data_IF_330371992755
#
_entry.id   IF_330371992755
#
_cell.length_a   1.000
_cell.length_b   1.000
_cell.length_c   1.000
_cell.angle_alpha   90.00
_cell.angle_beta   90.00
_cell.angle_gamma   90.00
#
_symmetry.space_group_name_H-M   'P 1'
#
loop_
_entity.id
_entity.type
_entity.pdbx_description
1 polymer ?
#
# COMPACT_ATOMS: atom_id res chain seq x y z
N UNK A 1 29.13 2.83 2.75
CA UNK A 1 28.74 3.61 3.54
C UNK A 1 27.31 3.78 3.45
N UNK A 2 26.87 2.51 3.96
CA UNK A 2 24.94 2.71 3.77
C UNK A 2 23.90 3.79 4.24
N UNK A 3 24.02 4.46 3.27
CA UNK A 3 22.67 5.35 3.74
C UNK A 3 21.11 5.60 3.79
N UNK A 4 20.66 4.53 4.13
CA UNK A 4 19.42 4.31 3.98
C UNK A 4 18.45 3.73 5.43
N UNK A 5 19.57 2.78 6.24
CA UNK A 5 19.08 2.34 7.43
C UNK A 5 18.39 3.07 8.84
N UNK A 6 17.64 4.57 8.78
CA UNK A 6 17.29 5.69 9.50
C UNK A 6 15.96 6.46 9.76
N UNK A 7 15.89 5.71 8.47
CA UNK A 7 14.09 6.40 8.24
C UNK A 7 13.12 5.40 9.14
N UNK A 8 13.26 5.49 10.67
CA UNK A 8 12.36 5.23 11.73
C UNK A 8 11.02 5.89 11.03
N UNK A 9 10.18 5.86 9.79
CA UNK A 9 8.91 6.49 9.97
C UNK A 9 8.18 5.85 11.10
N UNK A 10 8.24 7.19 12.12
CA UNK A 10 7.02 6.68 13.52
C UNK A 10 5.81 6.90 12.88
N UNK A 11 5.30 5.58 11.99
CA UNK A 11 4.13 5.43 11.29
C UNK A 11 3.04 5.80 12.96
N UNK A 12 2.17 6.23 12.88
CA UNK A 12 1.05 5.92 14.20
C UNK A 12 0.05 5.39 13.87
N UNK A 13 0.05 4.10 13.36
CA UNK A 13 -0.80 2.97 13.64
C UNK A 13 -1.92 2.97 14.09
N UNK A 14 -1.87 3.09 15.10
CA UNK A 14 -3.40 3.29 16.32
C UNK A 14 -4.19 4.68 15.58
N UNK A 15 -3.95 5.67 15.14
CA UNK A 15 -4.78 6.95 14.47
C UNK A 15 -4.78 6.62 12.75
N UNK A 16 -4.10 5.40 12.14
CA UNK A 16 -4.79 4.92 10.79
C UNK A 16 -5.76 4.33 10.60
N UNK A 17 -6.58 4.15 9.88
CA UNK A 17 -7.65 3.11 9.44
C UNK A 17 -7.28 2.05 8.50
N UNK A 18 -8.10 0.57 8.66
CA UNK A 18 -7.86 -0.20 8.08
C UNK A 18 -9.22 -0.21 7.54
N UNK A 19 -10.05 -1.54 6.66
CA UNK A 19 -10.81 -2.00 6.74
C UNK A 19 -11.67 -1.77 7.80
N UNK A 20 -10.96 -2.94 8.96
CA UNK A 20 -11.47 -3.22 10.00
C UNK A 20 -11.78 -2.50 11.32
N UNK A 21 -11.07 -1.24 10.95
CA UNK A 21 -10.73 -0.09 12.30
C UNK A 21 -9.33 0.25 12.04
N UNK A 22 -8.74 0.06 13.21
CA UNK A 22 -7.25 0.82 13.74
C UNK A 22 -6.21 0.05 12.80
N UNK A 23 -5.13 0.34 12.38
CA UNK A 23 -3.93 0.14 11.86
C UNK A 23 -2.87 -0.80 13.15
N UNK A 24 -3.55 -0.97 14.55
CA UNK A 24 -2.48 -1.34 15.75
C UNK A 24 -1.84 -2.53 15.52
N UNK A 25 -2.58 -3.63 14.89
CA UNK A 25 -2.25 -5.18 15.04
C UNK A 25 -1.04 -5.07 13.50
N UNK A 26 -0.93 -3.94 12.87
CA UNK A 26 -0.25 -4.21 11.28
C UNK A 26 1.26 -4.53 11.81
N UNK A 27 1.84 -3.70 12.78
CA UNK A 27 3.19 -4.09 12.98
C UNK A 27 3.92 -5.62 13.07
N UNK A 28 2.64 -6.12 14.40
CA UNK A 28 2.80 -7.29 14.74
C UNK A 28 2.43 -8.44 13.29
N UNK A 29 1.83 -7.91 12.65
CA UNK A 29 1.22 -8.91 11.28
C UNK A 29 2.31 -8.77 10.39
N UNK A 30 2.86 -7.66 9.97
CA UNK A 30 4.45 -7.83 9.12
C UNK A 30 5.37 -8.24 10.07
N UNK A 31 5.29 -8.49 11.08
CA UNK A 31 6.59 -9.22 11.87
C UNK A 31 6.63 -10.32 11.59
N UNK A 32 5.09 -11.03 11.51
CA UNK A 32 4.67 -12.49 11.81
C UNK A 32 4.15 -13.38 10.31
N UNK A 33 4.71 -12.24 9.17
CA UNK A 33 4.22 -12.59 7.68
C UNK A 33 3.05 -12.71 7.27
N UNK A 34 2.04 -12.70 8.19
CA UNK A 34 0.36 -13.14 8.32
C UNK A 34 -0.18 -12.16 6.62
N UNK A 35 0.60 -12.31 5.44
CA UNK A 35 -0.11 -11.16 4.53
C UNK A 35 -1.42 -11.11 4.33
N UNK A 36 -2.16 -12.51 4.10
CA UNK A 36 -3.86 -12.74 4.11
C UNK A 36 -4.46 -11.73 4.83
N UNK A 37 -4.19 -11.76 6.10
CA UNK A 37 -4.70 -10.63 7.09
C UNK A 37 -4.14 -9.24 7.03
N UNK A 38 -2.76 -9.00 6.33
CA UNK A 38 -2.45 -7.80 6.42
C UNK A 38 -3.52 -7.06 4.94
N UNK A 39 -3.53 -7.83 3.68
CA UNK A 39 -4.18 -7.80 2.46
C UNK A 39 -5.38 -7.19 2.92
N UNK A 40 -6.07 -8.09 3.46
CA UNK A 40 -7.30 -7.77 4.23
C UNK A 40 -7.72 -6.48 4.62
N UNK A 41 -6.63 -6.32 5.39
CA UNK A 41 -6.53 -4.99 6.48
C UNK A 41 -6.45 -3.52 5.25
N UNK A 42 -5.77 -3.64 4.53
CA UNK A 42 -5.07 -2.38 3.38
C UNK A 42 -5.60 -2.57 1.96
N UNK A 43 -6.77 -3.85 1.93
CA UNK A 43 -7.20 -3.57 0.71
C UNK A 43 -8.78 -4.48 0.89
N UNK A 44 -9.75 -3.61 0.75
CA UNK A 44 -11.13 -4.74 0.95
C UNK A 44 -12.15 -3.81 -0.23
N UNK A 45 -12.92 -4.83 -1.32
CA UNK A 45 -13.30 -4.40 -2.42
C UNK A 45 -13.22 -3.10 -3.00
N UNK A 46 -11.89 -3.41 -3.47
CA UNK A 46 -10.83 -2.08 -4.00
C UNK A 46 -11.09 -0.65 -3.57
N UNK A 47 -10.81 -0.85 -2.53
CA UNK A 47 -10.52 0.39 -1.55
C UNK A 47 -9.29 0.30 -0.95
N UNK A 48 -8.62 1.02 -1.07
CA UNK A 48 -7.36 1.52 -0.07
C UNK A 48 -7.61 2.13 0.90
N UNK A 49 -7.00 1.20 2.19
CA UNK A 49 -7.34 2.73 3.30
C UNK A 49 -5.78 3.25 3.89
N UNK A 50 -6.12 3.78 4.49
CA UNK A 50 -4.41 4.80 5.28
C UNK A 50 -3.63 3.90 5.41
N UNK A 51 -3.54 3.16 5.39
CA UNK A 51 -2.52 2.23 6.01
C UNK A 51 -1.88 1.42 4.77
N UNK A 52 -2.45 1.30 3.49
CA UNK A 52 -1.97 0.61 2.32
C UNK A 52 -0.61 1.20 2.15
N UNK A 53 -0.02 2.79 1.83
CA UNK A 53 0.85 3.04 1.43
C UNK A 53 1.97 2.87 2.27
N UNK A 54 1.82 2.44 3.76
CA UNK A 54 2.90 2.41 4.46
C UNK A 54 2.96 0.77 4.60
N UNK A 55 2.33 0.11 4.54
CA UNK A 55 2.82 -1.40 5.02
C UNK A 55 2.85 -1.74 3.64
N UNK A 56 2.88 -1.78 2.02
CA UNK A 56 3.43 -1.67 0.79
C UNK A 56 4.91 -1.19 1.11
N UNK A 57 5.58 -0.03 1.23
CA UNK A 57 6.36 0.85 2.06
C UNK A 57 7.57 -0.41 2.50
N UNK A 58 6.74 -0.75 3.91
CA UNK A 58 7.33 -1.80 4.46
C UNK A 58 7.65 -2.86 3.51
N UNK A 59 6.61 -3.68 3.37
CA UNK A 59 7.12 -5.12 2.39
C UNK A 59 7.87 -5.11 1.73
N UNK A 60 8.05 -4.15 0.58
CA UNK A 60 8.73 -3.91 -0.79
C UNK A 60 10.08 -4.00 0.22
N UNK A 61 10.55 -3.23 0.90
CA UNK A 61 11.78 -3.18 1.56
C UNK A 61 12.09 -4.02 2.19
N UNK A 62 11.27 -4.89 2.70
CA UNK A 62 11.51 -6.37 3.37
C UNK A 62 12.06 -7.50 2.02
N UNK A 63 11.25 -7.17 0.81
CA UNK A 63 10.99 -7.89 -0.17
C UNK A 63 12.25 -7.91 -0.67
N UNK A 64 12.35 -6.73 -1.01
CA UNK A 64 14.16 -6.34 -1.58
C UNK A 64 15.44 -6.99 -1.21
N UNK A 65 15.03 -7.55 0.03
CA UNK A 65 16.42 -8.32 1.29
C UNK A 65 15.94 -9.87 1.28
N UNK A 66 14.95 -10.31 0.28
CA UNK A 66 14.81 -11.42 0.31
C UNK A 66 15.50 -12.32 -0.57
N UNK A 67 15.50 -13.50 -0.96
CA UNK A 67 16.06 -14.44 -2.03
C UNK A 67 14.67 -14.77 -2.70
N UNK A 68 14.77 -14.88 -3.71
CA UNK A 68 13.15 -15.59 -4.70
C UNK A 68 12.81 -16.51 -4.15
N UNK A 69 13.44 -17.35 -3.41
CA UNK A 69 13.06 -18.75 -3.04
C UNK A 69 12.46 -18.63 -1.47
N UNK A 70 12.35 -17.88 -0.84
CA UNK A 70 12.01 -17.31 0.31
C UNK A 70 10.65 -16.77 0.57
N UNK A 71 10.46 -16.37 -0.82
CA UNK A 71 9.27 -15.39 -1.21
C UNK A 71 8.15 -16.17 -1.17
N UNK A 72 6.69 -15.63 -0.32
CA UNK A 72 5.87 -17.06 -0.28
C UNK A 72 4.78 -16.76 -1.09
N UNK A 73 3.65 -17.22 -1.98
CA UNK A 73 2.64 -16.96 -2.89
C UNK A 73 1.95 -15.79 -1.90
N UNK A 74 1.40 -16.30 -0.60
CA UNK A 74 0.51 -14.88 -0.12
C UNK A 74 1.15 -13.74 -0.14
N UNK A 75 2.68 -13.45 0.01
CA UNK A 75 3.07 -12.75 -0.17
C UNK A 75 2.85 -11.49 -1.54
N UNK A 76 3.36 -12.38 -2.69
CA UNK A 76 2.57 -12.07 -3.91
C UNK A 76 1.21 -11.80 -4.31
N UNK A 77 0.20 -12.52 -3.69
CA UNK A 77 -1.74 -12.39 -3.34
C UNK A 77 -1.66 -10.97 -2.99
N UNK A 78 -1.13 -10.33 -1.91
CA UNK A 78 -0.83 -9.37 -0.77
C UNK A 78 -0.40 -7.87 -2.29
N UNK A 79 0.10 -8.07 -2.55
CA UNK A 79 0.65 -7.09 -3.86
C UNK A 79 -0.27 -7.02 -5.14
N UNK A 80 -0.50 -8.33 -5.58
CA UNK A 80 -1.80 -8.37 -6.63
C UNK A 80 -3.07 -7.90 -6.20
N UNK A 81 -2.93 -8.19 -4.58
CA UNK A 81 -5.01 -7.49 -4.51
C UNK A 81 -4.70 -5.79 -4.73
N UNK A 82 -3.40 -5.44 -3.85
CA UNK A 82 -3.07 -3.95 -3.94
C UNK A 82 -3.39 -3.66 -5.28
N UNK A 83 -2.53 -4.50 -6.48
CA UNK A 83 -2.35 -3.49 -7.57
C UNK A 83 -3.70 -3.79 -8.28
N UNK A 84 -4.72 -4.75 -8.01
CA UNK A 84 -5.81 -4.80 -8.54
C UNK A 84 -7.06 -3.90 -8.05
N UNK A 85 -6.64 -3.39 -6.66
CA UNK A 85 -7.56 -2.08 -7.19
C UNK A 85 -7.33 -1.03 -6.84
N UNK A 86 -6.17 -0.52 -7.75
CA UNK A 86 -5.50 0.58 -8.29
C UNK A 86 -6.36 0.90 -9.50
N UNK A 87 -7.34 1.81 -9.30
CA UNK A 87 -7.91 2.50 -10.33
C UNK A 87 -7.45 3.86 -11.07
N UNK A 88 -7.03 3.71 -11.94
CA UNK A 88 -6.14 5.05 -12.73
C UNK A 88 -6.92 6.28 -12.60
N UNK A 89 -8.88 5.80 -12.00
CA UNK A 89 -9.66 7.05 -12.05
C UNK A 89 -10.17 8.05 -10.41
N UNK A 90 -9.12 7.25 -9.63
CA UNK A 90 -8.77 7.50 -8.28
C UNK A 90 -7.38 7.90 -8.27
N UNK A 91 -6.67 8.40 -8.90
CA UNK A 91 -5.55 8.60 -9.35
C UNK A 91 -5.55 10.03 -9.60
N UNK A 92 -6.14 10.90 -9.13
CA UNK A 92 -6.32 12.14 -9.91
C UNK A 92 -4.93 13.00 -9.17
N UNK A 93 -3.77 13.05 -10.35
CA UNK A 93 -2.88 13.91 -9.77
C UNK A 93 -2.57 15.49 -9.12
N UNK A 94 -4.15 16.05 -9.70
CA UNK A 94 -4.31 17.23 -9.16
C UNK A 94 -4.55 17.57 -7.64
N UNK A 95 -4.66 16.40 -7.05
CA UNK A 95 -5.56 16.63 -5.78
C UNK A 95 -4.77 15.84 -4.77
N UNK A 96 -3.86 15.10 -5.84
CA UNK A 96 -2.93 14.09 -4.36
C UNK A 96 -2.42 15.21 -3.82
N UNK A 97 -1.52 15.12 -2.49
CA UNK A 97 -0.59 15.89 -1.57
C UNK A 97 0.61 15.50 -2.14
N UNK A 98 1.78 16.43 -1.77
CA UNK A 98 3.19 16.39 -2.95
C UNK A 98 3.94 14.83 -2.34
N UNK A 99 4.12 14.35 -1.14
CA UNK A 99 4.50 13.69 -0.78
C UNK A 99 3.85 12.75 0.40
N UNK A 100 4.57 11.43 0.91
CA UNK A 100 3.73 10.43 1.61
C UNK A 100 3.73 10.92 2.85
N UNK A 101 4.59 11.50 3.34
CA UNK A 101 4.72 11.88 4.84
C UNK A 101 3.88 13.39 5.52
N UNK A 102 3.24 13.60 4.50
CA UNK A 102 1.84 14.73 4.87
C UNK A 102 0.56 13.97 5.13
N UNK A 103 0.69 12.66 4.78
CA UNK A 103 -0.57 11.60 4.97
C UNK A 103 -0.52 11.68 6.57
N UNK A 104 0.76 11.81 6.96
CA UNK A 104 1.17 11.69 8.52
C UNK A 104 0.64 12.69 9.00
N UNK A 105 0.41 14.19 8.51
CA UNK A 105 -0.15 15.55 9.07
C UNK A 105 -1.34 15.38 10.11
N UNK A 106 -1.39 15.63 11.15
CA UNK A 106 -2.46 16.03 12.40
C UNK A 106 -3.87 15.57 11.77
N UNK A 107 -3.64 16.26 11.20
CA UNK A 107 -5.40 16.97 10.05
C UNK A 107 -5.93 15.37 9.05
N UNK A 108 -4.85 14.63 9.05
CA UNK A 108 -5.53 13.09 8.70
C UNK A 108 -5.35 11.69 9.12
N UNK A 109 -4.87 12.02 10.65
CA UNK A 109 -4.54 11.00 11.71
C UNK A 109 -6.36 11.50 12.48
N UNK A 110 -6.76 10.23 12.86
CA UNK A 110 -8.03 9.81 13.51
C UNK A 110 -7.26 10.09 14.72
N UNK A 111 -8.06 10.64 15.91
CA UNK A 111 -7.82 11.01 17.22
C UNK A 111 -7.17 9.40 17.85
N UNK A 112 -6.36 9.93 19.17
CA UNK A 112 -5.43 8.42 20.02
C UNK A 112 -6.62 7.79 20.50
N UNK A 113 -7.99 8.49 20.94
CA UNK A 113 -9.34 7.73 21.67
C UNK A 113 -9.76 7.36 20.75
N UNK A 114 -10.39 5.76 20.67
CA UNK A 114 -11.29 5.00 19.66
C UNK A 114 -12.93 5.11 19.85
N UNK A 115 -12.79 5.70 21.30
CA UNK A 115 -14.42 5.98 22.24
C UNK A 115 -15.48 6.27 21.19
N UNK A 116 -14.73 7.02 20.13
CA UNK A 116 -16.08 7.55 19.63
C UNK A 116 -15.96 7.30 17.91
N UNK A 117 -15.21 6.66 17.59
CA UNK A 117 -14.75 6.06 15.94
C UNK A 117 -15.82 5.68 15.38
N UNK A 118 -17.31 5.27 16.22
CA UNK A 118 -18.23 5.48 15.34
C UNK A 118 -18.89 6.51 14.57
N UNK A 119 -19.07 7.54 15.56
CA UNK A 119 -19.27 9.20 15.47
C UNK A 119 -18.35 9.63 14.38
N UNK A 120 -17.26 9.61 14.21
CA UNK A 120 -15.84 10.55 13.19
C UNK A 120 -16.95 9.79 11.71
N UNK A 121 -16.86 8.62 11.75
CA UNK A 121 -17.03 7.23 10.57
C UNK A 121 -17.96 8.24 9.77
N UNK A 122 -18.88 8.50 10.80
CA UNK A 122 -21.02 8.94 10.20
C UNK A 122 -20.07 10.29 9.94
N UNK A 123 -19.27 11.08 9.63
CA UNK A 123 -18.93 12.63 9.55
C UNK A 123 -19.34 12.72 7.81
N UNK A 124 -19.80 13.65 7.27
CA UNK A 124 -19.95 13.48 5.69
C UNK A 124 -18.15 13.49 4.81
N UNK A 125 -17.86 14.09 5.75
CA UNK A 125 -15.97 13.31 5.16
C UNK A 125 -14.87 13.03 5.96
N UNK A 126 -15.21 11.72 6.40
CA UNK A 126 -14.34 11.38 7.72
C UNK A 126 -12.92 11.83 7.12
N UNK A 127 -12.01 11.97 8.38
CA UNK A 127 -10.91 12.42 8.45
C UNK A 127 -9.27 11.57 8.02
N UNK A 128 -8.93 12.10 6.74
CA UNK A 128 -8.18 11.49 6.26
C UNK A 128 -8.66 10.68 5.06
N UNK A 129 -10.11 11.37 4.62
CA UNK A 129 -10.47 10.34 3.41
C UNK A 129 -10.93 11.81 2.50
N UNK A 130 -10.29 12.82 2.74
CA UNK A 130 -10.64 14.21 2.01
C UNK A 130 -9.51 13.73 0.71
N UNK A 131 -10.19 14.15 -0.49
CA UNK A 131 -10.22 14.02 -1.52
C UNK A 131 -8.67 13.57 -2.00
N UNK A 132 -7.49 14.85 -1.39
CA UNK A 132 -6.54 14.76 -1.40
C UNK A 132 -5.72 13.77 -0.51
N UNK A 133 -6.28 13.38 0.07
CA UNK A 133 -5.15 11.93 1.02
C UNK A 133 -5.98 10.33 0.35
N UNK A 134 -7.20 10.74 0.18
CA UNK A 134 -7.97 9.21 -0.13
C UNK A 134 -7.41 9.22 -1.64
N UNK A 135 -7.38 10.04 -2.63
CA UNK A 135 -6.24 9.95 -4.17
C UNK A 135 -5.34 9.21 -3.64
N UNK A 136 -4.50 9.80 -2.90
CA UNK A 136 -2.79 9.91 -2.71
C UNK A 136 -2.85 8.29 -1.68
N UNK A 137 -3.36 7.61 -1.23
CA UNK A 137 -3.15 6.21 -1.19
C UNK A 137 -3.28 5.37 -2.40
N UNK A 138 -3.96 5.33 -3.11
CA UNK A 138 -3.69 5.07 -4.75
C UNK A 138 -2.64 5.20 -5.53
N UNK A 139 -2.44 6.99 -5.14
CA UNK A 139 -1.41 7.10 -6.24
C UNK A 139 -0.27 6.73 -5.49
N UNK A 140 0.33 6.71 -4.22
CA UNK A 140 1.24 6.60 -3.52
C UNK A 140 1.74 4.67 -3.96
N UNK A 141 0.79 4.15 -3.66
CA UNK A 141 0.78 2.78 -3.94
C UNK A 141 1.00 2.02 -5.01
N UNK A 142 0.70 2.49 -6.02
CA UNK A 142 0.96 2.65 -7.33
C UNK A 142 2.30 2.77 -7.75
N UNK A 143 2.83 3.87 -7.23
CA UNK A 143 4.27 4.48 -7.56
C UNK A 143 5.25 3.69 -6.60
N UNK A 144 4.94 2.70 -5.44
CA UNK A 144 5.72 1.95 -4.91
C UNK A 144 5.79 0.70 -5.23
N UNK A 145 4.84 0.21 -6.07
CA UNK A 145 4.84 -1.20 -6.78
C UNK A 145 5.66 -1.12 -8.02
N UNK A 146 5.08 0.15 -8.72
CA UNK A 146 6.34 0.33 -9.94
C UNK A 146 7.72 0.50 -9.41
N UNK A 147 8.07 1.21 -8.54
CA UNK A 147 9.51 1.32 -8.25
C UNK A 147 9.92 0.22 -8.12
N UNK A 148 9.49 -1.34 -7.04
CA UNK A 148 9.48 -2.72 -6.85
C UNK A 148 9.34 -3.34 -8.36
N UNK A 149 9.67 -2.88 -9.74
CA UNK A 149 9.48 -3.83 -10.77
C UNK A 149 10.24 -4.88 -10.52
N UNK A 150 11.64 -4.22 -10.67
CA UNK A 150 13.00 -4.83 -10.86
C UNK A 150 13.31 -5.93 -10.15
N UNK A 151 13.03 -5.58 -7.84
CA UNK A 151 12.57 -6.88 -7.42
C UNK A 151 11.73 -7.92 -7.71
N UNK A 152 10.20 -7.62 -8.46
CA UNK A 152 9.55 -8.43 -8.75
C UNK A 152 10.05 -9.34 -10.25
N UNK A 153 10.72 -8.93 -11.42
CA UNK A 153 11.41 -9.15 -12.02
C UNK A 153 12.70 -10.32 -11.80
N UNK A 154 12.92 -9.88 -10.37
CA UNK A 154 14.37 -10.93 -10.46
C UNK A 154 13.92 -12.29 -9.29
N UNK A 155 12.88 -12.24 -8.24
CA UNK A 155 11.90 -13.00 -7.79
C UNK A 155 11.74 -13.95 -8.86
N UNK A 156 10.71 -13.37 -9.82
CA UNK A 156 10.18 -14.24 -11.14
C UNK A 156 11.42 -15.56 -11.90
N UNK A 157 12.60 -14.48 -12.03
CA UNK A 157 13.80 -15.43 -12.76
C UNK A 157 13.99 -16.68 -12.01
N UNK A 158 14.41 -16.24 -10.61
CA UNK A 158 14.40 -16.96 -9.75
C UNK A 158 13.34 -18.04 -8.72
N UNK A 159 12.64 -17.93 -9.18
CA UNK A 159 11.22 -18.99 -8.42
C UNK A 159 10.25 -18.86 -9.86
N UNK A 160 9.97 -19.76 -10.44
CA UNK A 160 8.87 -20.42 -11.59
C UNK A 160 7.90 -20.70 -10.76
N UNK A 161 7.63 -20.93 -9.46
CA UNK A 161 6.08 -20.92 -8.53
C UNK A 161 5.72 -19.73 -8.86
N UNK A 162 5.88 -18.81 -8.44
CA UNK A 162 5.57 -17.23 -8.43
C UNK A 162 5.36 -16.76 -9.66
N UNK A 163 6.42 -17.46 -10.94
CA UNK A 163 6.45 -16.55 -12.40
C UNK A 163 4.87 -16.22 -12.50
N UNK A 164 3.66 -17.32 -12.82
CA UNK A 164 2.77 -17.01 -12.92
C UNK A 164 1.88 -15.50 -12.40
N UNK A 165 1.75 -14.99 -10.98
CA UNK A 165 1.17 -14.18 -10.40
C UNK A 165 2.33 -12.73 -10.54
N UNK A 166 3.58 -13.05 -10.58
CA UNK A 166 4.70 -11.77 -11.03
C UNK A 166 4.33 -11.36 -12.68
N UNK A 167 3.97 -11.92 -13.10
CA UNK A 167 3.37 -11.99 -14.79
C UNK A 167 2.14 -11.19 -14.83
N UNK A 168 1.02 -10.97 -14.04
CA UNK A 168 -0.12 -10.75 -14.07
C UNK A 168 -0.08 -9.19 -13.29
N UNK A 169 0.80 -9.37 -11.85
CA UNK A 169 1.12 -8.13 -11.14
C UNK A 169 1.93 -6.94 -12.10
N UNK A 170 3.05 -7.47 -13.15
CA UNK A 170 3.66 -6.46 -13.81
C UNK A 170 3.11 -6.34 -15.31
N UNK A 171 2.15 -6.93 -15.70
CA UNK A 171 1.28 -6.28 -16.78
C UNK A 171 0.17 -5.32 -15.90
N UNK A 172 -0.71 -5.55 -14.92
CA UNK A 172 -1.15 -4.22 -14.07
C UNK A 172 -0.18 -3.03 -14.30
N UNK A 173 1.32 -3.22 -13.74
CA UNK A 173 1.92 -1.97 -13.43
C UNK A 173 2.13 -1.31 -14.96
N UNK A 174 1.99 -2.38 -16.00
CA UNK A 174 2.49 -1.55 -17.29
C UNK A 174 1.36 -1.29 -18.16
N UNK A 175 0.24 -1.88 -17.87
CA UNK A 175 -1.05 -1.52 -18.73
C UNK A 175 -0.65 0.05 -19.05
N UNK A 176 -0.34 1.20 -18.04
CA UNK A 176 -1.08 2.58 -18.33
C UNK A 176 -0.02 3.07 -19.26
N UNK A 177 1.26 2.26 -20.06
CA UNK A 177 2.19 3.20 -20.65
C UNK A 177 1.40 3.44 -22.00
N UNK A 178 0.48 2.55 -22.52
CA UNK A 178 -0.06 2.11 -23.98
C UNK A 178 -1.39 3.02 -24.49
N UNK A 179 -1.72 3.69 -23.85
CA UNK A 179 -3.04 5.01 -23.70
C UNK A 179 -3.24 6.04 -24.15
N UNK A 180 -1.74 6.74 -23.82
CA UNK A 180 -1.23 7.92 -24.30
C UNK A 180 -0.61 8.41 -26.44
N UNK A 181 -1.10 7.56 -26.67
CA UNK A 181 -0.47 7.46 -28.11
C UNK A 181 -1.56 6.63 -29.40
N UNK A 182 -2.61 7.97 -29.31
CA UNK A 182 -3.76 7.83 -30.81
C UNK A 182 -4.44 9.27 -30.51
N UNK A 183 -3.28 10.12 -31.25
CA UNK A 183 -3.89 11.50 -31.76
C UNK A 183 -3.99 11.07 -33.73
#
# INVERSE_FOLDING_TARGET
MNSLTHLTINIPWQRLTTAYGRGTDIPRLIQSRQYEELANLIEHQSTLWQTTPWVLLILLQELAKQKPEQVSSQEMELYLAVASAINVDEMNSQNAVETMNELLDAKYLWPEDEEDDEVWWEEEEPRGYEQEAFSSYFSFSYLLLKDAIPVFTAIMEGNDKLAPAIQELLHMLQADGDSAVVE
#
